data_IF_458845014198
#
_entry.id   IF_458845014198
#
_cell.length_a   1.000
_cell.length_b   1.000
_cell.length_c   1.000
_cell.angle_alpha   90.00
_cell.angle_beta   90.00
_cell.angle_gamma   90.00
#
_symmetry.space_group_name_H-M   'P 1'
#
loop_
_entity.id
_entity.type
_entity.pdbx_description
1 polymer ?
#
# COMPACT_ATOMS: atom_id res chain seq x y z
N UNK A 1 2.14 25.19 -12.06
CA UNK A 1 0.26 25.19 -11.77
C UNK A 1 -0.08 23.78 -11.31
N UNK A 2 0.84 23.79 -9.88
CA UNK A 2 0.44 21.99 -8.86
C UNK A 2 -0.61 22.02 -8.86
N UNK A 3 -1.79 21.21 -9.37
CA UNK A 3 -3.10 20.70 -9.22
C UNK A 3 -2.95 19.51 -8.12
N UNK A 4 -2.01 19.38 -7.11
CA UNK A 4 -2.26 18.12 -6.29
C UNK A 4 -2.00 18.04 -4.88
N UNK A 5 -2.77 17.77 -4.26
CA UNK A 5 -2.15 18.15 -2.53
C UNK A 5 -1.27 17.66 -2.02
N UNK A 6 -0.73 18.00 -1.25
CA UNK A 6 0.37 16.95 -0.50
C UNK A 6 0.13 16.14 0.38
N UNK A 7 0.98 14.83 0.27
CA UNK A 7 0.63 13.73 0.98
C UNK A 7 -0.02 13.76 2.48
N UNK A 8 -0.15 14.96 3.16
CA UNK A 8 -0.44 15.55 4.29
C UNK A 8 -1.49 16.25 4.05
N UNK A 9 -2.07 16.41 2.99
CA UNK A 9 -3.93 17.05 2.69
C UNK A 9 -4.94 15.88 3.18
N UNK A 10 -5.66 16.13 4.16
CA UNK A 10 -7.19 15.38 4.83
C UNK A 10 -7.69 15.18 3.74
N UNK A 11 -7.72 15.67 2.64
CA UNK A 11 -8.86 14.76 0.94
C UNK A 11 -8.15 13.69 0.87
N UNK A 12 -5.92 13.29 0.49
CA UNK A 12 -5.34 12.05 0.35
C UNK A 12 -5.90 11.19 1.12
N UNK A 13 -6.00 11.50 2.37
CA UNK A 13 -6.32 10.40 4.11
C UNK A 13 -7.92 10.05 3.59
N UNK A 14 -8.45 11.06 3.47
CA UNK A 14 -10.17 10.59 3.00
C UNK A 14 -10.04 9.29 1.71
N UNK A 15 -9.58 9.87 0.75
CA UNK A 15 -9.44 8.82 -0.43
C UNK A 15 -8.63 7.30 0.12
N UNK A 16 -8.03 7.31 0.91
CA UNK A 16 -7.42 6.00 1.36
C UNK A 16 -7.89 5.33 1.89
N UNK A 17 -8.97 6.13 2.90
CA UNK A 17 -10.02 5.18 3.88
C UNK A 17 -10.96 4.83 3.07
N UNK A 18 -11.68 5.62 1.47
CA UNK A 18 -12.33 5.15 1.16
C UNK A 18 -11.82 4.14 0.07
N UNK A 19 -10.72 4.18 -0.39
CA UNK A 19 -10.40 2.85 -1.60
C UNK A 19 -10.20 1.20 -0.35
N UNK A 20 -9.64 1.28 0.77
CA UNK A 20 -9.43 0.41 1.75
C UNK A 20 -10.60 0.22 2.11
N UNK A 21 -11.59 0.96 2.25
CA UNK A 21 -13.36 0.63 2.49
C UNK A 21 -14.16 -0.54 1.61
N UNK A 22 -13.79 0.26 0.51
CA UNK A 22 -14.22 -0.72 -0.78
C UNK A 22 -13.20 -1.95 -0.86
N UNK A 23 -12.11 -2.38 -0.80
CA UNK A 23 -11.43 -3.25 -1.22
C UNK A 23 -11.76 -4.41 -0.09
N UNK A 24 -11.45 -4.10 1.18
CA UNK A 24 -11.92 -4.46 2.25
C UNK A 24 -13.76 -5.22 2.09
N UNK A 25 -14.46 -4.51 1.41
CA UNK A 25 -15.82 -4.91 1.55
C UNK A 25 -15.87 -6.13 0.10
N UNK A 26 -15.20 -5.86 -0.79
CA UNK A 26 -15.22 -6.78 -1.89
C UNK A 26 -14.65 -8.12 -1.76
N UNK A 27 -12.92 -7.78 -0.56
CA UNK A 27 -12.45 -9.31 -0.27
C UNK A 27 -13.20 -10.08 0.98
N UNK A 28 -13.60 -9.07 1.96
CA UNK A 28 -14.25 -9.80 3.37
C UNK A 28 -15.93 -9.84 3.25
N UNK A 29 -16.48 -8.78 2.50
CA UNK A 29 -18.06 -8.90 2.36
C UNK A 29 -18.47 -8.92 3.80
N UNK A 30 -19.32 -10.36 3.78
CA UNK A 30 -19.93 -10.98 4.80
C UNK A 30 -19.15 -11.65 6.01
N UNK A 31 -17.99 -11.42 5.93
CA UNK A 31 -17.23 -12.71 6.82
C UNK A 31 -15.96 -13.53 6.12
N UNK A 32 -14.92 -13.51 6.92
CA UNK A 32 -13.91 -14.51 6.54
C UNK A 32 -13.96 -15.96 7.07
N UNK A 33 -14.49 -16.66 6.54
CA UNK A 33 -14.52 -18.20 7.06
C UNK A 33 -13.20 -18.76 7.77
N UNK A 34 -12.80 -18.37 7.33
CA UNK A 34 -11.25 -19.36 7.34
C UNK A 34 -10.65 -18.70 8.68
N UNK A 35 -10.93 -16.69 8.89
CA UNK A 35 -10.49 -15.69 10.11
C UNK A 35 -11.44 -16.66 11.15
N UNK A 36 -12.50 -17.00 10.97
CA UNK A 36 -13.47 -16.90 11.83
C UNK A 36 -13.36 -18.82 12.80
N UNK A 37 -12.30 -19.50 12.24
CA UNK A 37 -12.03 -20.85 12.84
C UNK A 37 -10.70 -20.30 14.06
N UNK A 38 -9.86 -19.02 13.96
CA UNK A 38 -9.52 -18.80 14.62
C UNK A 38 -9.46 -17.83 16.25
N UNK A 39 -9.09 -18.82 17.29
CA UNK A 39 -9.15 -18.06 18.70
C UNK A 39 -9.48 -16.44 18.33
N UNK A 40 -10.32 -15.64 19.40
CA UNK A 40 -10.81 -14.10 18.57
C UNK A 40 -9.39 -13.66 19.59
N UNK A 41 -8.97 -13.97 21.02
CA UNK A 41 -8.09 -13.17 21.43
C UNK A 41 -6.40 -13.85 21.12
N UNK A 42 -6.53 -14.70 20.27
CA UNK A 42 -4.73 -15.09 19.11
C UNK A 42 -4.29 -13.91 18.60
N UNK A 43 -2.98 -13.07 19.28
CA UNK A 43 -2.26 -12.40 18.71
C UNK A 43 -1.37 -13.11 17.53
N UNK A 44 -0.88 -12.62 16.33
CA UNK A 44 0.11 -13.05 15.93
C UNK A 44 1.12 -11.81 15.32
N UNK A 45 2.35 -12.43 15.09
CA UNK A 45 3.44 -11.79 14.27
C UNK A 45 3.45 -11.95 12.63
N UNK A 46 2.92 -11.37 11.26
CA UNK A 46 3.69 -11.43 10.30
C UNK A 46 4.73 -10.60 9.45
N UNK A 47 5.16 -10.68 8.17
CA UNK A 47 6.32 -10.40 8.00
C UNK A 47 6.42 -10.10 6.37
N UNK A 48 6.13 -8.90 5.87
CA UNK A 48 6.26 -8.80 4.48
C UNK A 48 7.54 -8.31 3.94
N UNK A 49 8.44 -9.40 2.77
CA UNK A 49 9.60 -9.58 1.94
C UNK A 49 8.81 -8.85 0.83
N UNK A 50 9.93 -8.67 -0.05
CA UNK A 50 10.29 -8.28 -0.90
C UNK A 50 10.79 -9.31 -1.97
N UNK A 51 10.67 -9.79 -3.15
CA UNK A 51 10.88 -10.62 -4.01
C UNK A 51 11.90 -10.10 -4.79
N UNK A 52 11.90 -8.78 -4.98
CA UNK A 52 12.77 -8.33 -6.02
C UNK A 52 13.25 -6.67 -5.70
N UNK A 53 13.93 -6.23 -6.23
CA UNK A 53 13.93 -4.95 -5.97
C UNK A 53 12.97 -3.99 -6.60
N UNK A 54 12.69 -3.25 -5.81
CA UNK A 54 11.01 -2.18 -5.81
C UNK A 54 11.74 -1.10 -5.51
N UNK A 55 10.70 -0.09 -5.69
CA UNK A 55 10.45 1.38 -4.50
C UNK A 55 8.67 1.08 -4.13
N UNK A 56 9.17 1.10 -2.89
CA UNK A 56 8.17 0.62 -1.84
C UNK A 56 7.16 1.88 -1.88
N UNK A 57 5.84 1.60 -2.52
CA UNK A 57 5.21 2.77 -2.10
C UNK A 57 3.34 2.11 -1.67
N UNK A 58 2.96 3.12 -0.98
CA UNK A 58 1.25 2.49 -0.73
C UNK A 58 1.16 2.01 1.28
N UNK A 59 2.23 2.29 1.50
CA UNK A 59 2.07 2.28 3.06
C UNK A 59 0.96 3.03 3.59
N UNK A 60 0.34 4.01 3.21
CA UNK A 60 -0.77 4.77 3.62
C UNK A 60 -2.20 3.86 3.83
N UNK A 61 -2.49 2.66 2.40
CA UNK A 61 -3.21 1.90 2.34
C UNK A 61 -2.93 0.87 3.34
N UNK A 62 -1.75 0.19 3.26
CA UNK A 62 -1.55 -1.12 3.47
C UNK A 62 -1.64 -0.58 5.42
N UNK A 63 -1.50 0.35 5.94
CA UNK A 63 -1.53 0.86 6.93
C UNK A 63 -3.51 0.85 6.96
N UNK A 64 -3.92 1.14 6.76
CA UNK A 64 -5.46 1.63 6.06
C UNK A 64 -5.96 0.35 6.70
N UNK A 65 -5.81 -0.86 5.95
CA UNK A 65 -6.25 -2.11 5.82
C UNK A 65 -6.17 -2.73 7.26
N UNK A 66 -4.84 -2.55 7.41
CA UNK A 66 -4.82 -3.37 8.80
C UNK A 66 -4.86 -3.39 10.00
N UNK A 67 -5.26 -1.43 10.14
CA UNK A 67 -5.57 -0.88 11.38
C UNK A 67 -7.39 -1.08 11.05
N UNK A 68 -8.01 -0.82 10.03
CA UNK A 68 -9.54 -1.16 9.94
C UNK A 68 -9.98 -2.37 10.52
N UNK A 69 -9.32 -3.56 10.11
CA UNK A 69 -9.34 -4.89 11.37
C UNK A 69 -9.04 -5.14 12.44
N UNK A 70 -8.09 -4.15 13.01
CA UNK A 70 -7.29 -4.00 14.48
C UNK A 70 -6.63 -2.82 14.11
N UNK A 71 -7.10 -2.32 15.09
CA UNK A 71 -7.04 -0.43 15.37
C UNK A 71 -5.76 -0.67 16.37
N UNK A 72 -5.40 -1.54 17.30
CA UNK A 72 -4.30 -1.73 17.58
C UNK A 72 -3.07 -2.83 17.16
N UNK A 73 -3.34 -2.43 16.05
CA UNK A 73 -2.43 -3.12 15.27
C UNK A 73 -0.55 -2.47 15.47
N UNK A 74 0.24 -2.89 15.79
CA UNK A 74 1.67 -2.65 15.90
C UNK A 74 2.35 -3.19 14.33
N UNK A 75 2.40 -1.44 13.55
CA UNK A 75 3.17 -1.78 12.18
C UNK A 75 4.90 -1.10 11.93
N UNK A 76 5.43 -1.91 11.99
CA UNK A 76 6.71 -1.41 11.81
C UNK A 76 7.38 -1.42 10.39
N UNK A 77 7.69 -0.36 9.81
CA UNK A 77 8.52 -0.27 8.18
C UNK A 77 9.99 -0.52 8.34
N UNK A 78 10.42 -1.15 7.73
CA UNK A 78 11.69 -1.24 7.56
C UNK A 78 12.44 -0.46 6.42
N UNK A 79 11.22 -0.30 5.44
CA UNK A 79 11.58 0.71 4.15
C UNK A 79 10.81 1.61 4.24
N UNK A 80 11.18 2.75 3.66
CA UNK A 80 10.04 3.85 4.03
C UNK A 80 9.90 4.36 2.45
N UNK A 81 8.34 4.94 2.77
CA UNK A 81 7.58 5.19 1.41
C UNK A 81 8.39 5.91 0.53
N UNK A 82 8.88 5.49 -0.80
CA UNK A 82 9.63 6.19 -1.78
C UNK A 82 10.83 5.36 -1.77
N UNK A 83 11.44 4.46 -1.20
CA UNK A 83 12.79 4.13 -0.63
C UNK A 83 12.90 2.91 -1.76
N UNK A 84 14.02 2.68 -2.16
CA UNK A 84 14.35 1.25 -3.03
C UNK A 84 14.92 -0.04 -2.17
N UNK A 85 13.75 -0.86 -2.20
CA UNK A 85 13.64 -2.29 -1.07
C UNK A 85 15.07 -2.99 -2.00
N UNK A 86 15.70 -4.05 -1.29
CA UNK A 86 16.49 -4.66 -2.39
C UNK A 86 15.75 -6.83 -2.21
N UNK A 87 16.28 -7.31 -3.01
CA UNK A 87 15.37 -8.57 -3.16
C UNK A 87 15.30 -9.24 -1.50
N UNK A 88 14.32 -10.08 -1.09
CA UNK A 88 14.38 -10.66 0.10
C UNK A 88 14.72 -9.76 1.32
N UNK A 89 14.59 -8.49 1.50
CA UNK A 89 14.33 -7.54 2.73
C UNK A 89 13.41 -7.29 3.10
N UNK A 90 13.42 -7.82 4.56
CA UNK A 90 11.85 -7.51 5.35
C UNK A 90 11.64 -6.00 4.86
N UNK A 91 10.23 -5.73 4.65
CA UNK A 91 9.63 -4.51 3.97
C UNK A 91 9.13 -3.99 5.41
N UNK A 92 8.15 -4.49 6.02
CA UNK A 92 7.25 -4.88 7.20
C UNK A 92 7.14 -5.47 8.11
N UNK A 93 7.31 -5.38 9.49
CA UNK A 93 6.55 -5.97 10.35
C UNK A 93 5.40 -6.26 11.34
N UNK A 94 4.40 -6.78 11.24
CA UNK A 94 2.72 -6.60 12.15
C UNK A 94 2.83 -7.57 12.92
N UNK A 95 1.73 -6.84 14.15
CA UNK A 95 1.60 -7.64 15.54
C UNK A 95 0.67 -6.85 15.38
N UNK A 96 -0.45 -8.12 15.59
CA UNK A 96 -1.83 -8.04 15.77
C UNK A 96 -2.37 -9.15 15.62
N UNK A 97 -4.44 -9.07 15.97
CA UNK A 97 -5.21 -10.08 16.31
C UNK A 97 -4.85 -10.84 14.69
N UNK A 98 -4.69 -12.44 14.93
CA UNK A 98 -4.44 -12.91 13.92
C UNK A 98 -5.19 -12.95 13.08
N UNK A 99 -7.04 -13.14 13.41
CA UNK A 99 -8.07 -13.02 12.73
C UNK A 99 -7.98 -11.85 11.61
N UNK A 100 -7.48 -10.82 12.45
CA UNK A 100 -7.19 -9.31 11.47
C UNK A 100 -6.10 -9.53 10.27
N UNK A 101 -5.17 -10.17 10.93
CA UNK A 101 -3.79 -9.89 9.92
C UNK A 101 -3.99 -11.28 8.49
N UNK A 102 -4.93 -12.19 8.93
CA UNK A 102 -6.13 -12.99 7.56
C UNK A 102 -6.63 -12.47 6.63
N UNK A 103 -7.50 -11.29 6.91
CA UNK A 103 -8.86 -11.03 6.44
C UNK A 103 -7.82 -9.87 5.94
N UNK A 104 -7.14 -9.23 6.76
CA UNK A 104 -6.48 -7.55 5.87
C UNK A 104 -5.05 -7.93 5.43
N UNK A 105 -4.33 -8.83 4.92
CA UNK A 105 -3.33 -9.53 4.52
C UNK A 105 -3.77 -9.13 2.57
N UNK A 106 -4.39 -9.45 1.74
CA UNK A 106 -4.30 -9.50 0.81
C UNK A 106 -5.22 -7.88 0.51
N UNK A 107 -6.01 -7.70 1.02
CA UNK A 107 -6.15 -6.46 0.46
C UNK A 107 -4.79 -5.06 1.07
N UNK A 108 -4.23 -5.32 2.12
CA UNK A 108 -3.08 -4.63 2.37
C UNK A 108 -1.98 -4.82 1.36
N UNK A 109 -1.35 -6.26 0.73
CA UNK A 109 -0.38 -6.53 -0.28
C UNK A 109 -0.94 -6.31 -1.61
N UNK A 110 -2.07 -5.89 -2.08
CA UNK A 110 -2.75 -6.05 -3.38
C UNK A 110 -2.49 -4.30 -4.08
N UNK A 111 -2.67 -3.47 -2.75
CA UNK A 111 -2.30 -1.96 -2.86
C UNK A 111 -0.93 -1.73 -2.96
N UNK A 112 -0.17 -2.68 -1.97
CA UNK A 112 1.32 -2.20 -1.42
C UNK A 112 1.89 -2.36 -3.02
N UNK A 113 1.50 -3.96 -3.48
CA UNK A 113 2.25 -4.40 -4.74
C UNK A 113 1.90 -3.65 -5.90
N UNK A 114 0.78 -3.22 -6.28
CA UNK A 114 0.26 -2.39 -6.95
C UNK A 114 1.01 -0.93 -7.15
N UNK A 115 0.92 -0.22 -6.09
CA UNK A 115 1.44 1.16 -6.01
C UNK A 115 2.99 1.08 -5.96
N UNK A 116 3.68 -0.12 -5.62
CA UNK A 116 5.02 -0.63 -5.46
C UNK A 116 5.66 -0.52 -7.02
N UNK A 117 4.45 -1.24 -7.99
CA UNK A 117 5.04 -1.77 -9.25
C UNK A 117 4.87 -0.20 -10.38
N UNK A 118 3.64 0.69 -10.00
CA UNK A 118 3.80 1.81 -10.42
C UNK A 118 5.22 2.49 -10.23
N UNK A 119 5.40 2.90 -8.44
CA UNK A 119 6.38 3.85 -8.48
C UNK A 119 7.46 3.62 -9.31
N UNK A 120 7.98 1.99 -9.16
CA UNK A 120 9.49 1.06 -9.42
C UNK A 120 9.64 1.13 -11.07
N UNK A 121 8.21 1.63 -11.77
CA UNK A 121 8.17 1.26 -13.03
C UNK A 121 8.75 2.99 -13.58
N UNK A 122 8.15 4.28 -12.72
CA UNK A 122 7.86 5.11 -12.82
C UNK A 122 9.66 5.70 -12.67
N UNK A 123 10.10 5.21 -11.68
CA UNK A 123 11.71 5.54 -10.96
C UNK A 123 12.52 5.10 -12.31
N UNK A 124 12.23 3.77 -13.45
CA UNK A 124 12.70 3.46 -14.66
C UNK A 124 12.93 4.43 -15.42
N UNK A 125 11.86 5.06 -15.40
CA UNK A 125 11.94 5.70 -16.43
C UNK A 125 12.43 7.25 -16.25
N UNK A 126 12.24 7.65 -14.96
CA UNK A 126 13.09 9.16 -14.56
C UNK A 126 14.19 8.88 -14.77
N UNK A 127 14.88 7.70 -13.99
CA UNK A 127 16.63 7.23 -14.53
C UNK A 127 17.05 7.35 -15.91
N UNK A 128 15.94 6.54 -16.71
CA UNK A 128 16.23 6.68 -18.23
C UNK A 128 16.56 8.29 -18.67
N UNK A 129 15.93 9.36 -17.72
CA UNK A 129 15.63 10.38 -18.42
C UNK A 129 16.53 11.65 -17.78
N UNK A 130 17.43 11.31 -17.35
CA UNK A 130 18.11 11.52 -16.18
C UNK A 130 19.47 12.89 -16.93
N UNK A 131 19.57 13.88 -16.56
CA UNK A 131 20.73 14.65 -17.09
C UNK A 131 20.50 15.47 -18.56
N UNK A 132 18.83 14.75 -18.98
CA UNK A 132 17.95 15.48 -20.12
C UNK A 132 17.58 16.82 -19.58
N UNK A 133 16.60 16.92 -20.61
CA UNK A 133 15.56 18.56 -19.96
C UNK A 133 14.02 17.79 -20.00
N UNK A 134 14.28 16.31 -20.10
CA UNK A 134 12.72 15.46 -20.22
C UNK A 134 12.12 15.60 -19.15
N UNK A 135 10.98 15.65 -18.61
CA UNK A 135 9.99 14.92 -17.54
C UNK A 135 9.16 13.90 -17.80
N UNK A 136 9.31 12.96 -16.66
CA UNK A 136 8.12 11.95 -16.80
C UNK A 136 7.30 12.46 -16.43
N UNK A 137 6.09 12.27 -16.74
CA UNK A 137 4.24 12.79 -16.09
C UNK A 137 3.78 11.73 -16.09
N UNK A 138 2.41 11.66 -14.76
CA UNK A 138 1.32 10.90 -15.26
C UNK A 138 0.56 11.17 -15.63
N UNK A 139 -0.83 10.89 -16.08
CA UNK A 139 -1.98 11.26 -17.75
C UNK A 139 -2.98 10.35 -16.95
N UNK A 140 -4.45 10.77 -17.20
CA UNK A 140 -5.73 10.46 -16.63
C UNK A 140 -6.02 9.42 -16.98
N UNK A 141 -5.36 7.78 -17.85
CA UNK A 141 -4.95 6.94 -18.24
C UNK A 141 -4.52 6.02 -16.89
N UNK A 142 -5.77 5.86 -16.29
CA UNK A 142 -5.61 5.31 -14.84
C UNK A 142 -6.37 3.87 -14.74
N UNK A 143 -6.06 3.29 -13.66
CA UNK A 143 -7.13 2.23 -13.00
C UNK A 143 -8.31 2.74 -12.86
N UNK A 144 -9.84 2.42 -13.03
CA UNK A 144 -10.77 3.13 -12.60
C UNK A 144 -10.72 2.69 -11.46
N UNK A 145 -11.19 3.97 -10.61
CA UNK A 145 -11.32 3.92 -9.25
C UNK A 145 -10.42 4.40 -8.40
N UNK A 146 -9.14 4.15 -8.98
CA UNK A 146 -7.87 4.22 -8.22
C UNK A 146 -7.00 5.29 -8.83
N UNK A 147 -7.37 6.26 -9.34
CA UNK A 147 -6.78 7.51 -9.75
C UNK A 147 -5.57 8.52 -9.01
N UNK A 148 -6.54 8.73 -7.98
CA UNK A 148 -5.23 9.28 -6.89
C UNK A 148 -4.33 8.49 -6.61
N UNK A 149 -5.02 7.33 -6.37
CA UNK A 149 -3.89 6.25 -5.74
C UNK A 149 -2.34 5.92 -6.72
N UNK A 150 -2.98 5.89 -8.41
CA UNK A 150 -1.94 5.36 -8.98
C UNK A 150 -1.05 6.96 -9.19
N UNK A 151 -1.66 8.37 -9.10
CA UNK A 151 -0.61 9.48 -9.17
C UNK A 151 -0.11 9.75 -8.08
N UNK A 152 -0.68 8.89 -6.73
CA UNK A 152 0.68 9.47 -5.88
C UNK A 152 1.63 8.33 -6.31
N UNK A 153 1.27 7.20 -6.65
CA UNK A 153 2.62 6.72 -7.09
C UNK A 153 3.70 6.54 -7.98
N UNK A 154 3.07 7.59 -8.53
CA UNK A 154 3.82 8.22 -10.30
C UNK A 154 4.82 9.83 -8.99
N UNK A 155 4.19 9.98 -8.09
CA UNK A 155 5.31 10.78 -7.51
C UNK A 155 6.14 10.77 -6.40
N UNK A 156 5.65 9.34 -5.46
CA UNK A 156 6.51 8.91 -4.71
C UNK A 156 7.59 8.51 -5.86
#
# INVERSE_FOLDING_TARGET
MTYFADPSDDSMHSQVLLDVARALQEDVGRGDLTAGLIDPVRRARARVLARESAVICGAPWANAALRALDPAARITWHVAEGQRCAPDQVVLEVEASARALLSAERTALNFLQLLSAVATKTATYVEAVQGTRAHIVDTRKTLPGLRLAQKYAVRV
#
